data_IF_473948227503
#
_entry.id   IF_473948227503
#
_cell.length_a   1.000
_cell.length_b   1.000
_cell.length_c   1.000
_cell.angle_alpha   90.00
_cell.angle_beta   90.00
_cell.angle_gamma   90.00
#
_symmetry.space_group_name_H-M   'P 1'
#
loop_
_entity.id
_entity.type
_entity.pdbx_description
1 polymer ?
#
# COMPACT_ATOMS: atom_id res chain seq x y z
N UNK A 1 15.41 5.23 -14.60
CA UNK A 1 14.35 4.60 -13.70
C UNK A 1 13.16 5.60 -13.45
N UNK A 2 12.25 5.06 -13.88
CA UNK A 2 10.53 5.93 -14.05
C UNK A 2 9.93 5.36 -12.52
N UNK A 3 9.37 6.61 -11.52
CA UNK A 3 8.64 6.29 -10.46
C UNK A 3 7.03 6.81 -10.63
N UNK A 4 6.54 5.66 -9.97
CA UNK A 4 5.04 6.13 -10.06
C UNK A 4 4.39 6.65 -8.94
N UNK A 5 3.81 7.99 -8.83
CA UNK A 5 3.39 8.39 -7.55
C UNK A 5 1.77 8.74 -7.50
N UNK A 6 1.46 8.17 -6.07
CA UNK A 6 0.17 8.19 -5.68
C UNK A 6 -0.33 9.55 -4.51
N UNK A 7 -0.93 10.18 -4.90
CA UNK A 7 -1.20 11.59 -4.11
C UNK A 7 -2.47 11.11 -3.34
N UNK A 8 -2.15 11.21 -2.21
CA UNK A 8 -3.22 11.07 -0.75
C UNK A 8 -3.38 12.59 -0.40
N UNK A 9 -4.88 12.43 0.67
CA UNK A 9 -5.20 13.46 0.87
C UNK A 9 -5.37 13.92 2.96
N UNK A 10 -4.69 12.24 3.36
CA UNK A 10 -3.95 12.29 4.65
C UNK A 10 -2.45 12.28 4.79
N UNK A 11 -1.76 12.93 6.14
CA UNK A 11 -1.00 12.93 6.49
C UNK A 11 0.17 11.50 6.16
N UNK A 12 0.83 11.12 4.73
CA UNK A 12 0.79 9.70 4.53
C UNK A 12 2.23 9.89 3.66
N UNK A 13 3.59 9.22 4.31
CA UNK A 13 4.73 9.07 3.12
C UNK A 13 5.05 7.63 3.00
N UNK A 14 4.81 7.25 1.89
CA UNK A 14 5.05 5.90 1.64
C UNK A 14 5.90 5.78 0.64
N UNK A 15 6.97 5.16 0.49
CA UNK A 15 8.13 4.73 -0.35
C UNK A 15 8.42 3.01 -0.81
N UNK A 16 8.23 2.30 -1.66
CA UNK A 16 8.38 1.22 -1.69
C UNK A 16 9.06 1.10 -3.39
N UNK A 17 10.00 0.27 -2.98
CA UNK A 17 11.43 -0.33 -4.09
C UNK A 17 10.57 -1.62 -5.13
N UNK A 18 10.34 -1.70 -6.04
CA UNK A 18 10.47 -2.73 -6.69
C UNK A 18 11.91 -3.05 -7.47
N UNK A 19 11.76 -4.18 -8.07
CA UNK A 19 12.92 -4.47 -9.37
C UNK A 19 12.86 -3.06 -10.36
N UNK A 20 11.60 -2.58 -11.20
CA UNK A 20 11.54 -2.00 -11.62
C UNK A 20 11.66 -0.93 -12.01
N UNK A 21 11.39 0.17 -10.44
CA UNK A 21 11.08 1.00 -10.51
C UNK A 21 10.81 1.30 -8.52
N UNK A 22 10.71 2.70 -7.91
CA UNK A 22 10.42 3.22 -6.91
C UNK A 22 8.99 3.51 -6.93
N UNK A 23 7.96 3.12 -6.18
CA UNK A 23 6.19 3.79 -6.38
C UNK A 23 6.10 4.42 -4.85
N UNK A 24 5.92 5.49 -5.08
CA UNK A 24 5.77 6.70 -3.95
C UNK A 24 4.45 7.02 -3.52
N UNK A 25 3.56 6.89 -2.48
CA UNK A 25 2.21 7.63 -1.96
C UNK A 25 3.23 8.68 -1.02
N UNK A 26 2.28 10.04 -1.54
CA UNK A 26 2.33 11.35 -0.82
C UNK A 26 1.24 11.81 -0.55
N UNK A 27 1.04 12.58 0.35
CA UNK A 27 0.23 14.02 0.73
C UNK A 27 0.86 14.75 -0.34
N UNK A 28 -0.38 15.65 -0.36
CA UNK A 28 -0.45 16.76 -1.32
C UNK A 28 0.67 18.26 -0.89
N UNK A 29 1.00 17.99 0.33
CA UNK A 29 2.42 18.68 1.16
C UNK A 29 3.28 18.37 0.39
N UNK A 30 3.69 16.90 0.39
CA UNK A 30 4.93 15.89 0.36
C UNK A 30 5.28 15.71 -1.00
N UNK A 31 4.03 15.86 -1.95
CA UNK A 31 3.99 15.62 -3.69
C UNK A 31 4.87 17.27 -3.80
N UNK A 32 4.36 18.42 -3.39
CA UNK A 32 5.03 19.68 -3.63
C UNK A 32 6.23 19.67 -3.39
N UNK A 33 7.04 19.00 -2.80
CA UNK A 33 8.73 18.53 -2.75
C UNK A 33 8.99 18.24 -3.91
N UNK A 34 8.49 17.59 -4.64
CA UNK A 34 8.97 16.35 -5.85
C UNK A 34 9.02 17.86 -7.11
N UNK A 35 10.05 17.72 -7.55
CA UNK A 35 10.26 18.20 -9.11
C UNK A 35 10.11 17.39 -10.16
N UNK A 36 9.30 17.94 -11.04
CA UNK A 36 8.72 17.37 -11.99
C UNK A 36 9.73 17.17 -13.15
N UNK A 37 10.22 15.65 -12.97
CA UNK A 37 11.49 15.31 -14.08
C UNK A 37 10.40 14.46 -15.43
N UNK A 38 11.68 13.76 -16.14
CA UNK A 38 11.05 12.40 -17.50
C UNK A 38 10.87 11.69 -16.84
N UNK A 39 11.50 11.37 -15.45
CA UNK A 39 11.79 10.20 -14.83
C UNK A 39 10.36 10.02 -13.50
N UNK A 40 9.57 10.97 -13.52
CA UNK A 40 8.64 11.09 -12.60
C UNK A 40 7.51 10.70 -13.36
N UNK A 41 6.81 9.75 -13.11
CA UNK A 41 5.23 9.04 -13.96
C UNK A 41 4.49 9.77 -12.39
N UNK A 42 3.38 10.67 -12.75
CA UNK A 42 2.19 10.74 -11.96
C UNK A 42 0.94 9.94 -12.53
N UNK A 43 0.37 9.29 -11.13
CA UNK A 43 -1.46 9.48 -11.57
C UNK A 43 -1.96 10.49 -11.36
N UNK A 44 -2.79 10.75 -12.56
CA UNK A 44 -4.41 11.64 -12.72
C UNK A 44 -5.03 11.96 -11.95
N UNK A 45 -5.57 10.74 -10.76
CA UNK A 45 -6.34 11.31 -9.43
C UNK A 45 -5.44 11.27 -8.59
N UNK A 46 -6.64 12.03 -8.06
CA UNK A 46 -6.18 11.70 -6.06
C UNK A 46 -6.41 10.69 -4.97
N UNK A 47 -5.93 10.11 -4.45
CA UNK A 47 -6.90 9.31 -3.74
C UNK A 47 -6.82 9.26 -2.09
N UNK A 48 -8.36 9.03 -1.66
CA UNK A 48 -8.61 8.63 -0.47
C UNK A 48 -8.12 7.29 -0.24
N UNK A 49 -7.28 7.31 1.60
CA UNK A 49 -7.38 6.29 2.21
C UNK A 49 -8.09 5.97 2.36
N UNK A 50 -9.25 4.36 2.40
CA UNK A 50 -10.14 3.86 3.92
C UNK A 50 -9.11 2.85 4.82
N UNK A 51 -9.69 3.38 6.16
CA UNK A 51 -9.35 2.25 6.86
C UNK A 51 -10.40 1.40 7.83
N UNK A 52 -10.28 0.08 7.72
CA UNK A 52 -11.95 -0.38 8.42
C UNK A 52 -11.04 -0.60 9.25
N UNK A 53 -11.88 -0.16 10.66
CA UNK A 53 -11.59 -0.42 12.52
C UNK A 53 -12.95 -1.61 12.99
N UNK A 54 -12.44 -2.99 13.42
CA UNK A 54 -12.95 -3.61 13.62
C UNK A 54 -13.48 -3.44 15.38
N UNK A 55 -14.62 -3.05 15.86
CA UNK A 55 -15.11 -2.80 16.97
C UNK A 55 -14.86 -4.14 17.82
N UNK A 56 -14.72 -5.15 18.31
CA UNK A 56 -14.34 -6.33 18.77
C UNK A 56 -14.81 -6.47 19.90
N UNK A 57 -15.97 -6.08 20.46
CA UNK A 57 -16.26 -6.84 21.70
C UNK A 57 -16.01 -8.06 22.09
N UNK A 58 -15.09 -8.66 21.41
CA UNK A 58 -15.08 -10.37 22.00
C UNK A 58 -13.29 -10.26 21.92
N UNK A 59 -13.09 -11.01 23.14
CA UNK A 59 -11.80 -11.40 24.02
C UNK A 59 -11.28 -12.34 23.03
N UNK A 60 -10.34 -11.88 22.04
CA UNK A 60 -9.00 -12.92 21.49
C UNK A 60 -8.20 -11.93 21.16
N UNK A 61 -7.22 -11.97 21.91
CA UNK A 61 -6.01 -11.60 21.84
C UNK A 61 -5.17 -12.24 19.98
N UNK A 62 -5.01 -11.47 19.41
CA UNK A 62 -4.81 -11.68 17.76
C UNK A 62 -5.73 -11.10 16.46
N UNK A 63 -6.37 -10.29 16.88
CA UNK A 63 -6.69 -9.62 14.68
C UNK A 63 -6.36 -8.57 15.06
N UNK A 64 -5.14 -8.35 14.19
CA UNK A 64 -5.24 -7.34 12.89
C UNK A 64 -6.51 -7.70 12.01
N UNK A 65 -7.73 -6.62 11.49
CA UNK A 65 -8.41 -6.96 10.65
C UNK A 65 -8.05 -7.44 8.88
N UNK A 66 -7.35 -8.76 9.26
CA UNK A 66 -6.69 -9.26 8.63
C UNK A 66 -7.24 -9.13 7.03
N UNK A 67 -6.51 -9.05 6.12
CA UNK A 67 -6.91 -8.60 4.44
C UNK A 67 -7.97 -9.57 3.72
N UNK A 68 -8.04 -10.69 4.58
CA UNK A 68 -8.95 -12.02 4.11
C UNK A 68 -10.53 -11.13 4.39
N UNK A 69 -10.88 -10.28 5.89
CA UNK A 69 -12.18 -9.78 5.88
C UNK A 69 -12.00 -8.61 4.81
N UNK A 70 -11.33 -7.73 4.69
CA UNK A 70 -11.70 -6.58 3.89
C UNK A 70 -11.87 -6.90 2.84
N UNK A 71 -10.87 -7.94 2.38
CA UNK A 71 -11.45 -8.29 0.67
C UNK A 71 -12.74 -8.73 0.59
N UNK A 72 -13.18 -9.23 1.18
CA UNK A 72 -15.39 -9.85 1.00
C UNK A 72 -15.51 -8.52 1.68
N UNK A 73 -15.85 -7.90 2.59
CA UNK A 73 -16.67 -7.15 3.02
C UNK A 73 -16.82 -5.58 2.14
N UNK A 74 -14.93 -5.03 1.73
CA UNK A 74 -15.27 -3.73 1.20
C UNK A 74 -14.26 -4.51 -0.72
N UNK A 75 -13.90 -4.91 -0.63
CA UNK A 75 -12.92 -5.27 -2.14
C UNK A 75 -13.90 -5.59 -2.91
N UNK A 76 -14.67 -6.45 -2.64
CA UNK A 76 -15.57 -7.19 -3.52
C UNK A 76 -16.70 -6.53 -3.88
N UNK A 77 -17.65 -5.66 -2.99
CA UNK A 77 -18.78 -4.93 -3.43
C UNK A 77 -17.68 -4.13 -4.36
N UNK A 78 -16.77 -3.52 -3.94
CA UNK A 78 -16.60 -1.90 -4.52
C UNK A 78 -16.05 -2.42 -6.21
N UNK A 79 -15.24 -3.17 -6.29
CA UNK A 79 -15.20 -4.12 -7.59
C UNK A 79 -16.29 -4.20 -8.17
N UNK A 80 -17.08 -5.11 -7.66
CA UNK A 80 -18.44 -5.44 -8.19
C UNK A 80 -19.41 -3.79 -8.90
N UNK A 81 -18.87 -2.94 -8.47
CA UNK A 81 -19.40 -1.11 -8.74
C UNK A 81 -18.01 -0.52 -9.47
N UNK A 82 -17.50 -1.57 -10.24
CA UNK A 82 -16.69 -1.14 -10.70
C UNK A 82 -15.50 0.32 -10.14
N UNK A 83 -15.12 -0.14 -9.03
CA UNK A 83 -14.70 0.96 -8.15
C UNK A 83 -12.98 0.25 -8.04
N UNK A 84 -12.18 1.01 -8.89
CA UNK A 84 -10.48 0.71 -8.55
C UNK A 84 -9.98 0.95 -7.44
N UNK A 85 -9.24 0.02 -6.64
CA UNK A 85 -8.30 0.47 -4.91
C UNK A 85 -7.27 -0.15 -5.49
N UNK A 86 -6.11 0.81 -5.00
CA UNK A 86 -4.84 0.58 -4.35
C UNK A 86 -4.56 -0.09 -3.03
N UNK A 87 -4.00 -1.30 -2.28
CA UNK A 87 -3.71 -1.45 -1.52
C UNK A 87 -2.52 -1.65 -0.76
N UNK A 88 -2.22 -0.95 0.29
CA UNK A 88 -1.12 0.02 0.65
C UNK A 88 -1.39 -0.79 2.40
N UNK A 89 -0.65 -2.00 2.66
CA UNK A 89 -0.41 -2.61 4.24
C UNK A 89 0.75 -2.15 4.63
N UNK A 90 0.72 -1.62 6.00
CA UNK A 90 1.60 -1.63 6.88
C UNK A 90 1.73 -2.43 8.15
N UNK A 91 2.27 -2.05 9.37
CA UNK A 91 2.71 -2.41 10.29
C UNK A 91 1.45 -2.32 11.15
N UNK A 92 0.91 -1.46 11.09
CA UNK A 92 0.19 -0.88 12.01
C UNK A 92 -1.45 -1.45 11.41
N UNK A 93 -1.69 -1.04 10.06
CA UNK A 93 -2.90 -1.16 9.62
C UNK A 93 -2.72 -1.40 8.29
N UNK A 94 -3.67 -1.70 7.43
CA UNK A 94 -4.24 -2.21 6.11
C UNK A 94 -5.15 -0.71 5.28
N UNK A 95 -5.01 -0.34 4.54
CA UNK A 95 -5.22 1.03 3.72
C UNK A 95 -5.75 0.51 2.77
N UNK A 96 -6.95 1.27 2.22
CA UNK A 96 -7.60 0.86 0.67
C UNK A 96 -7.54 1.98 0.14
N UNK A 97 -6.76 2.73 -0.95
CA UNK A 97 -6.88 3.26 -1.41
C UNK A 97 -8.28 3.80 -2.17
N UNK A 98 -9.12 4.59 -2.46
CA UNK A 98 -9.90 4.89 -3.79
C UNK A 98 -9.34 6.24 -4.45
N UNK A 99 -9.97 6.50 -5.31
CA UNK A 99 -10.26 7.86 -6.33
C UNK A 99 -11.21 8.30 -5.44
N UNK A 100 -10.36 9.86 -5.13
CA UNK A 100 -11.48 10.61 -4.58
C UNK A 100 -13.04 10.71 -5.42
N UNK A 101 -12.88 10.68 -6.90
CA UNK A 101 -14.16 10.79 -8.23
C UNK A 101 -14.81 9.51 -7.77
N UNK A 102 -14.37 8.86 -7.32
CA UNK A 102 -15.58 7.47 -6.85
C UNK A 102 -16.07 7.48 -5.45
N UNK A 103 -15.71 8.58 -4.54
CA UNK A 103 -16.27 8.38 -3.19
C UNK A 103 -17.68 8.48 -2.94
N UNK A 104 -18.61 9.01 -3.72
CA UNK A 104 -19.83 8.88 -3.57
C UNK A 104 -20.47 6.89 -3.87
N UNK A 105 -19.83 6.57 -4.48
CA UNK A 105 -19.92 4.78 -5.18
C UNK A 105 -19.41 4.69 -3.81
N UNK A 106 -18.18 4.30 -3.42
CA UNK A 106 -17.92 3.77 -2.12
C UNK A 106 -18.34 4.05 -1.26
N UNK A 107 -18.99 5.30 -0.83
CA UNK A 107 -19.88 5.54 0.53
C UNK A 107 -21.65 4.85 0.48
N UNK A 108 -22.36 4.92 -1.00
CA UNK A 108 -23.07 4.19 -1.32
C UNK A 108 -23.17 2.46 -0.97
N UNK A 109 -22.04 2.08 -1.53
CA UNK A 109 -21.64 0.79 -1.61
C UNK A 109 -21.69 0.06 -0.20
N UNK A 110 -20.99 0.79 0.77
CA UNK A 110 -20.34 0.61 2.06
C UNK A 110 -21.16 0.64 3.07
N UNK A 111 -22.27 2.16 2.85
CA UNK A 111 -23.25 2.46 3.97
C UNK A 111 -23.86 1.04 4.41
N UNK A 112 -24.26 0.40 4.00
CA UNK A 112 -25.47 -0.63 4.07
C UNK A 112 -25.00 -1.89 5.30
N UNK A 113 -23.30 -1.90 5.29
CA UNK A 113 -22.50 -2.79 6.18
C UNK A 113 -21.98 -2.34 7.55
N UNK A 114 -21.55 -0.86 6.77
CA UNK A 114 -20.81 -0.16 7.67
C UNK A 114 -21.05 1.35 8.08
N UNK A 115 -21.08 1.69 9.10
CA UNK A 115 -20.70 3.13 9.69
C UNK A 115 -19.62 4.05 9.34
N UNK A 116 -19.77 4.34 8.17
CA UNK A 116 -19.20 5.46 7.52
C UNK A 116 -18.54 7.01 8.61
N UNK A 117 -17.27 6.96 8.69
CA UNK A 117 -17.22 8.35 9.19
C UNK A 117 -15.97 8.79 7.96
N UNK A 118 -15.99 10.32 8.12
CA UNK A 118 -14.86 10.98 7.73
C UNK A 118 -13.94 11.82 8.93
N UNK A 119 -12.68 12.07 8.56
CA UNK A 119 -12.31 12.32 9.77
C UNK A 119 -11.91 14.31 9.31
N UNK A 120 -12.64 14.76 10.00
CA UNK A 120 -12.05 16.51 10.11
C UNK A 120 -11.59 17.14 11.30
N UNK A 121 -10.43 17.19 11.02
CA UNK A 121 -9.52 18.50 12.11
C UNK A 121 -9.20 17.09 13.04
N UNK A 122 -9.20 16.33 12.67
CA UNK A 122 -8.70 15.03 14.27
C UNK A 122 -10.11 14.40 14.62
N UNK A 123 -11.40 15.15 14.30
CA UNK A 123 -12.46 14.10 14.97
C UNK A 123 -13.28 13.57 13.80
N UNK A 124 -13.98 12.47 14.40
CA UNK A 124 -14.58 11.80 13.20
C UNK A 124 -16.19 12.01 13.12
N UNK A 125 -16.35 12.45 11.54
CA UNK A 125 -17.59 13.03 11.45
C UNK A 125 -18.51 12.12 10.90
N UNK A 126 -19.64 11.55 11.28
CA UNK A 126 -20.40 10.54 10.83
C UNK A 126 -21.07 11.17 9.04
N UNK A 127 -20.65 10.27 7.80
CA UNK A 127 -21.25 10.31 6.41
C UNK A 127 -22.61 9.36 6.46
N UNK A 128 -23.49 10.60 5.94
CA UNK A 128 -24.34 9.62 5.23
C UNK A 128 -25.00 10.54 4.04
N UNK A 129 -25.28 9.31 3.54
CA UNK A 129 -25.54 8.69 2.04
C UNK A 129 -26.03 9.95 0.92
N UNK A 130 -27.27 11.01 1.84
CA UNK A 130 -27.44 11.98 1.04
C UNK A 130 -26.52 13.54 0.65
N UNK A 131 -25.34 12.85 1.54
CA UNK A 131 -24.54 14.23 1.28
C UNK A 131 -23.74 13.84 0.40
N UNK A 132 -23.44 12.47 -0.72
CA UNK A 132 -22.99 12.48 -1.84
C UNK A 132 -23.56 12.06 -3.09
N UNK A 133 -24.91 12.82 -2.97
CA UNK A 133 -25.99 12.63 -4.22
C UNK A 133 -25.34 13.58 -5.46
N UNK A 134 -24.20 14.35 -5.11
CA UNK A 134 -24.06 15.43 -6.28
C UNK A 134 -23.79 14.88 -7.21
N UNK A 135 -23.48 13.57 -8.06
CA UNK A 135 -22.81 13.10 -9.46
C UNK A 135 -22.90 12.09 -9.71
N UNK A 136 -24.23 11.13 -9.59
CA UNK A 136 -24.51 10.27 -10.16
C UNK A 136 -24.43 10.15 -11.44
N UNK A 137 -23.54 10.55 -12.36
CA UNK A 137 -23.08 10.18 -13.62
C UNK A 137 -23.05 8.72 -13.89
N UNK A 138 -23.90 8.07 -14.07
CA UNK A 138 -23.43 6.52 -14.70
C UNK A 138 -22.95 6.31 -15.90
N UNK A 139 -21.51 6.81 -15.89
CA UNK A 139 -20.38 6.35 -16.99
C UNK A 139 -20.76 5.48 -17.55
N UNK A 140 -21.51 5.05 -18.47
CA UNK A 140 -21.53 3.49 -19.64
C UNK A 140 -19.87 3.44 -20.13
N UNK A 141 -18.61 3.27 -19.21
CA UNK A 141 -17.67 2.55 -19.54
C UNK A 141 -17.89 1.22 -20.17
N UNK A 142 -17.31 0.68 -20.97
CA UNK A 142 -17.62 -0.45 -21.35
C UNK A 142 -16.77 -1.50 -20.11
N UNK A 143 -17.56 -2.16 -20.09
CA UNK A 143 -16.78 -2.98 -19.08
C UNK A 143 -15.67 -4.09 -19.13
N UNK A 144 -14.69 -3.50 -18.56
CA UNK A 144 -13.17 -4.12 -18.59
C UNK A 144 -13.40 -5.67 -18.30
N UNK A 145 -13.18 -6.23 -18.99
CA UNK A 145 -13.41 -7.94 -18.58
C UNK A 145 -12.24 -8.12 -17.84
N UNK A 146 -13.01 -9.12 -16.63
CA UNK A 146 -12.04 -9.42 -15.55
C UNK A 146 -10.64 -10.26 -16.65
N UNK A 147 -9.20 -9.87 -16.17
CA UNK A 147 -8.59 -10.64 -16.28
C UNK A 147 -7.85 -11.19 -15.58
N UNK A 148 -7.42 -12.36 -15.91
CA UNK A 148 -6.65 -13.24 -14.82
C UNK A 148 -4.66 -12.75 -14.78
N UNK A 149 -4.78 -12.74 -13.76
CA UNK A 149 -3.41 -12.29 -13.46
C UNK A 149 -2.44 -13.64 -13.41
N UNK A 150 -1.37 -13.74 -13.71
CA UNK A 150 -0.63 -14.43 -13.45
C UNK A 150 0.08 -14.38 -12.00
N UNK A 151 0.45 -15.36 -11.54
CA UNK A 151 1.33 -14.79 -10.03
C UNK A 151 2.04 -15.67 -10.02
N UNK A 152 3.44 -14.95 -9.68
CA UNK A 152 4.71 -15.39 -9.15
C UNK A 152 5.15 -15.30 -7.53
N UNK A 153 5.44 -16.31 -7.07
CA UNK A 153 6.08 -16.49 -5.58
C UNK A 153 7.61 -16.88 -5.53
N UNK A 154 8.40 -15.31 -5.22
CA UNK A 154 9.80 -15.89 -5.11
C UNK A 154 10.03 -16.56 -3.68
N UNK A 155 11.11 -16.91 -3.60
CA UNK A 155 11.69 -17.48 -2.32
C UNK A 155 12.17 -16.47 -1.21
N UNK A 156 12.21 -15.00 -1.39
CA UNK A 156 12.40 -14.51 -0.25
C UNK A 156 11.50 -14.81 0.88
N UNK A 157 11.99 -14.72 1.94
CA UNK A 157 11.35 -14.60 3.61
C UNK A 157 11.76 -12.83 3.71
N UNK A 158 9.88 -12.64 4.04
CA UNK A 158 10.17 -10.97 4.58
C UNK A 158 9.61 -10.76 5.83
N UNK A 159 10.08 -9.79 6.45
CA UNK A 159 9.54 -9.40 8.01
C UNK A 159 8.82 -8.06 7.81
N UNK A 160 7.80 -8.32 8.48
CA UNK A 160 6.76 -6.84 8.56
C UNK A 160 7.57 -6.15 9.89
N UNK A 161 7.63 -4.87 10.12
CA UNK A 161 8.47 -4.42 11.29
C UNK A 161 7.63 -2.99 11.80
N UNK A 162 8.20 -2.24 12.46
CA UNK A 162 7.94 -1.27 12.71
C UNK A 162 9.16 -0.60 14.02
N UNK A 163 9.24 0.72 14.26
CA UNK A 163 10.39 1.44 14.68
C UNK A 163 9.99 2.69 15.32
N UNK A 164 10.50 2.87 16.27
CA UNK A 164 10.11 4.45 16.80
C UNK A 164 10.73 5.51 16.22
N UNK A 165 9.80 6.35 16.06
CA UNK A 165 10.20 7.72 15.31
C UNK A 165 11.58 8.36 15.58
N UNK A 166 11.44 8.21 17.05
CA UNK A 166 13.05 8.77 17.35
C UNK A 166 14.01 8.93 17.41
N UNK A 167 13.89 7.23 17.00
CA UNK A 167 15.25 6.33 16.95
C UNK A 167 15.93 5.90 15.18
N UNK A 168 14.58 6.75 14.62
CA UNK A 168 14.77 6.74 12.76
C UNK A 168 16.06 7.62 12.34
N UNK A 169 16.45 8.79 13.05
CA UNK A 169 17.86 9.19 13.00
C UNK A 169 19.56 8.06 12.91
N UNK A 170 19.33 6.59 13.82
CA UNK A 170 19.80 6.17 13.84
C UNK A 170 20.30 5.28 13.43
N UNK A 171 19.38 4.40 12.16
CA UNK A 171 19.32 3.78 10.99
C UNK A 171 19.33 4.22 9.53
N UNK A 172 19.11 5.70 9.71
CA UNK A 172 19.19 6.54 8.63
C UNK A 172 20.21 5.71 7.19
N UNK A 173 21.29 6.08 7.95
CA UNK A 173 22.60 5.64 6.67
C UNK A 173 22.05 4.44 6.43
N UNK A 174 21.67 3.61 7.32
CA UNK A 174 21.34 2.21 7.01
C UNK A 174 20.11 2.14 5.71
N UNK A 175 19.22 2.50 6.07
CA UNK A 175 18.21 3.15 5.00
C UNK A 175 18.54 3.47 4.00
N UNK A 176 18.77 4.91 4.02
CA UNK A 176 19.72 4.88 2.74
C UNK A 176 20.55 4.21 1.81
N UNK A 177 21.13 3.32 2.42
CA UNK A 177 22.39 2.71 1.68
C UNK A 177 21.27 1.58 1.32
N UNK A 178 20.20 0.41 1.63
CA UNK A 178 19.31 -0.34 1.57
C UNK A 178 18.84 -0.10 -0.05
N UNK A 179 17.80 1.16 0.34
CA UNK A 179 16.89 1.94 -0.58
C UNK A 179 17.77 2.36 -1.74
N UNK A 180 18.56 2.90 -1.75
CA UNK A 180 19.72 3.88 -3.02
C UNK A 180 20.77 3.24 -3.22
N UNK A 181 21.77 2.15 -2.92
CA UNK A 181 23.00 2.13 -3.28
C UNK A 181 23.10 0.76 -3.06
N UNK A 182 22.81 -0.07 -2.24
CA UNK A 182 22.43 -1.55 -2.81
C UNK A 182 22.17 -1.94 -4.00
N UNK A 183 21.74 -1.73 -4.63
CA UNK A 183 21.30 -1.92 -6.52
C UNK A 183 22.64 -1.85 -7.53
N UNK A 184 23.75 -2.28 -6.81
CA UNK A 184 25.13 -2.49 -7.91
C UNK A 184 24.83 -3.54 -8.39
N UNK A 185 24.70 -4.23 -9.70
CA UNK A 185 24.60 -5.55 -10.27
C UNK A 185 26.41 -5.95 -9.44
N UNK A 186 26.06 -6.76 -9.09
CA UNK A 186 27.31 -7.67 -8.40
C UNK A 186 27.73 -8.30 -9.82
N UNK A 187 29.22 -7.66 -10.51
CA UNK A 187 29.63 -8.01 -11.60
C UNK A 187 30.29 -9.63 -11.66
N UNK A 188 29.49 -10.43 -11.60
CA UNK A 188 30.10 -11.80 -11.83
C UNK A 188 29.35 -13.01 -11.41
N UNK A 189 27.81 -12.15 -10.95
CA UNK A 189 26.85 -13.50 -10.38
C UNK A 189 26.48 -14.14 -11.69
N UNK A 190 26.33 -15.50 -11.20
CA UNK A 190 25.32 -16.35 -12.70
C UNK A 190 23.90 -15.76 -12.44
N UNK A 191 23.34 -15.50 -13.78
CA UNK A 191 21.95 -15.37 -14.32
C UNK A 191 21.00 -16.29 -14.15
N UNK A 192 21.11 -17.40 -13.10
CA UNK A 192 20.14 -18.21 -12.49
C UNK A 192 20.16 -18.38 -11.05
N UNK A 193 20.64 -17.51 -10.09
CA UNK A 193 20.41 -17.19 -8.53
C UNK A 193 19.59 -15.41 -8.52
N UNK A 194 19.68 -14.88 -9.49
CA UNK A 194 19.19 -13.72 -9.25
C UNK A 194 17.69 -13.90 -10.04
N UNK A 195 16.88 -15.24 -10.63
CA UNK A 195 15.09 -15.21 -10.79
C UNK A 195 14.95 -16.18 -9.45
N UNK A 196 15.07 -16.35 -8.81
CA UNK A 196 14.64 -17.04 -7.71
C UNK A 196 14.50 -15.93 -6.37
N UNK A 197 14.81 -14.57 -6.26
CA UNK A 197 14.21 -13.85 -5.52
C UNK A 197 13.83 -12.75 -5.99
N UNK A 198 13.56 -11.99 -5.21
CA UNK A 198 13.33 -10.54 -6.04
C UNK A 198 13.59 -9.47 -4.65
N UNK A 199 13.84 -8.28 -5.27
CA UNK A 199 14.20 -6.94 -4.54
C UNK A 199 12.80 -6.47 -4.44
N UNK A 200 12.81 -6.53 -2.63
CA UNK A 200 11.61 -5.62 -2.62
C UNK A 200 12.23 -4.86 -1.09
N UNK A 201 11.54 -3.49 -1.23
CA UNK A 201 11.96 -2.83 0.28
C UNK A 201 10.52 -1.84 0.45
N UNK A 202 10.03 -2.05 1.23
CA UNK A 202 8.91 -0.31 1.92
C UNK A 202 8.92 -0.09 2.75
N UNK A 203 9.30 1.40 2.90
CA UNK A 203 9.22 1.91 3.90
C UNK A 203 7.80 3.36 3.85
N UNK A 204 7.11 3.18 5.58
CA UNK A 204 5.84 4.10 5.45
C UNK A 204 5.92 4.82 6.67
N UNK A 205 5.71 6.08 6.58
CA UNK A 205 6.21 7.09 7.98
C UNK A 205 4.15 7.10 7.23
N UNK A 206 3.20 7.16 8.13
CA UNK A 206 2.22 7.43 8.30
C UNK A 206 1.86 7.70 9.53
N UNK A 207 1.16 8.72 9.84
CA UNK A 207 0.31 9.60 11.05
C UNK A 207 1.72 9.65 12.30
N UNK A 208 2.82 9.71 11.88
CA UNK A 208 4.10 9.54 12.79
C UNK A 208 4.44 8.10 13.19
N UNK A 209 3.72 7.01 12.31
CA UNK A 209 3.92 5.40 12.70
C UNK A 209 5.36 5.06 11.65
N UNK A 210 6.19 4.57 11.86
CA UNK A 210 6.81 3.97 11.13
C UNK A 210 6.77 2.00 10.63
N UNK A 211 6.54 1.93 9.25
CA UNK A 211 6.41 0.65 9.15
C UNK A 211 7.50 0.21 8.19
N UNK A 212 8.04 -1.23 7.96
CA UNK A 212 9.04 -1.23 7.39
C UNK A 212 8.52 -2.94 6.69
N UNK A 213 9.44 -3.23 5.77
CA UNK A 213 8.90 -4.38 4.84
C UNK A 213 10.36 -4.84 4.10
N UNK A 214 10.30 -5.48 4.24
CA UNK A 214 12.08 -5.89 4.01
C UNK A 214 12.54 -7.38 4.13
N UNK A 215 13.27 -8.00 3.44
CA UNK A 215 13.58 -9.21 3.30
C UNK A 215 14.67 -9.66 4.67
N UNK A 216 14.90 -11.22 4.73
CA UNK A 216 15.87 -10.72 5.87
C UNK A 216 17.26 -10.65 5.95
N UNK A 217 17.83 -10.55 4.50
CA UNK A 217 18.88 -9.92 4.14
C UNK A 217 19.14 -8.58 4.34
N UNK A 218 18.50 -7.61 4.15
CA UNK A 218 18.17 -6.31 4.01
C UNK A 218 18.37 -6.03 5.68
N UNK A 219 17.20 -7.20 6.19
CA UNK A 219 16.85 -6.84 7.91
C UNK A 219 18.41 -6.76 8.65
N UNK A 220 19.60 -7.99 8.03
CA UNK A 220 20.66 -8.39 9.33
C UNK A 220 21.56 -6.91 9.13
N UNK A 221 21.09 -6.01 7.93
CA UNK A 221 21.91 -4.53 7.82
C UNK A 221 21.48 -3.79 9.01
N UNK A 222 20.60 -3.77 9.70
CA UNK A 222 19.73 -3.28 10.48
C UNK A 222 20.05 -3.57 11.89
N UNK A 223 20.35 -2.42 13.08
CA UNK A 223 20.44 -3.06 14.69
C UNK A 223 19.62 -3.47 14.88
N UNK A 224 19.42 -4.83 15.69
CA UNK A 224 18.32 -5.43 16.02
C UNK A 224 18.13 -5.31 17.00
N UNK A 225 18.11 -4.69 17.78
CA UNK A 225 17.71 -3.57 19.31
C UNK A 225 16.67 -1.89 18.88
N UNK A 226 16.57 -1.82 17.65
CA UNK A 226 15.83 -0.94 17.10
C UNK A 226 14.64 -1.12 16.66
N UNK A 227 14.64 -2.49 15.90
CA UNK A 227 13.25 -3.03 14.58
C UNK A 227 12.81 -3.53 15.87
N UNK A 228 11.26 -3.71 16.18
CA UNK A 228 9.93 -4.28 16.69
C UNK A 228 9.39 -5.00 15.45
N UNK A 229 9.16 -6.21 15.81
CA UNK A 229 8.20 -7.23 15.17
C UNK A 229 7.17 -8.04 15.84
N UNK A 230 5.86 -8.15 15.75
CA UNK A 230 4.70 -8.62 16.75
C UNK A 230 5.05 -10.23 16.49
N UNK A 231 5.39 -10.66 15.38
CA UNK A 231 5.62 -12.25 15.19
C UNK A 231 6.82 -12.95 15.66
N UNK A 232 7.16 -13.80 16.87
CA UNK A 232 7.59 -14.30 17.04
C UNK A 232 8.54 -15.57 16.24
N UNK A 233 9.46 -14.61 15.45
CA UNK A 233 9.90 -15.76 14.02
C UNK A 233 9.06 -16.00 12.99
N UNK A 234 8.05 -15.43 12.87
CA UNK A 234 6.80 -15.89 11.59
C UNK A 234 7.51 -14.95 10.55
N UNK A 235 7.83 -15.41 9.21
CA UNK A 235 8.11 -15.16 8.60
C UNK A 235 6.91 -14.78 6.92
N UNK A 236 7.28 -13.91 6.16
CA UNK A 236 6.05 -13.84 5.15
C UNK A 236 6.44 -13.91 3.90
N UNK A 237 5.96 -14.62 3.09
CA UNK A 237 6.18 -14.88 1.84
C UNK A 237 5.07 -13.61 0.39
N UNK A 238 5.89 -13.53 -0.17
CA UNK A 238 5.37 -12.05 -1.49
C UNK A 238 4.52 -13.63 -2.19
N UNK A 239 3.23 -13.07 -2.58
CA UNK A 239 2.63 -12.93 -3.65
C UNK A 239 2.88 -12.02 -4.54
N UNK A 240 3.71 -12.00 -6.04
CA UNK A 240 3.29 -11.04 -7.20
C UNK A 240 2.29 -11.54 -7.69
N UNK A 241 1.50 -10.06 -8.36
CA UNK A 241 0.43 -10.89 -9.01
C UNK A 241 0.68 -9.40 -10.17
N UNK A 242 0.16 -10.07 -11.41
CA UNK A 242 0.69 -9.80 -12.59
C UNK A 242 2.33 -9.44 -13.23
N UNK A 243 2.36 -9.60 -14.77
CA UNK A 243 3.14 -9.93 -15.39
C UNK A 243 3.55 -8.44 -16.36
N UNK A 244 2.92 -7.67 -16.19
CA UNK A 244 2.41 -5.95 -17.14
C UNK A 244 2.32 -5.19 -15.51
N UNK A 245 2.98 -3.78 -15.94
CA UNK A 245 2.08 -3.21 -15.17
C UNK A 245 0.51 -2.80 -14.89
N UNK A 246 0.07 -3.07 -13.98
CA UNK A 246 -1.58 -3.22 -14.06
C UNK A 246 -1.98 -1.86 -14.46
N UNK A 247 -1.61 -0.76 -13.91
CA UNK A 247 -2.02 0.39 -14.08
C UNK A 247 -2.75 0.91 -13.25
N UNK A 248 -3.46 2.15 -13.27
CA UNK A 248 -4.77 2.65 -11.94
C UNK A 248 -6.11 2.13 -12.99
N UNK A 249 -6.10 1.36 -14.55
CA UNK A 249 -7.56 1.94 -14.78
C UNK A 249 -7.89 0.42 -14.90
N UNK A 250 -7.27 -0.65 -14.59
CA UNK A 250 -7.73 -2.47 -14.12
C UNK A 250 -8.90 -2.23 -13.31
N UNK A 251 -9.86 -3.12 -13.13
CA UNK A 251 -11.10 -3.21 -12.55
C UNK A 251 -10.57 -4.17 -10.90
N UNK A 252 -9.78 -4.83 -11.44
CA UNK A 252 -9.78 -6.55 -10.12
C UNK A 252 -8.43 -6.42 -9.89
N UNK A 253 -7.33 -5.77 -9.89
CA UNK A 253 -5.93 -6.14 -9.34
C UNK A 253 -5.85 -5.01 -8.46
N UNK A 254 -5.79 -4.84 -7.02
CA UNK A 254 -4.68 -4.10 -6.30
C UNK A 254 -3.34 -4.44 -6.81
N UNK A 255 -2.60 -2.91 -7.58
CA UNK A 255 -1.60 -3.02 -8.05
C UNK A 255 -0.30 -3.67 -7.02
N UNK A 256 0.38 -5.03 -7.69
CA UNK A 256 1.45 -4.82 -7.25
C UNK A 256 1.81 -4.80 -5.59
N UNK A 257 1.50 -5.86 -4.94
CA UNK A 257 2.57 -6.81 -4.01
C UNK A 257 1.42 -6.75 -3.02
N UNK A 258 1.07 -8.28 -2.56
CA UNK A 258 0.03 -8.34 -1.42
C UNK A 258 1.22 -8.79 -0.30
N UNK A 259 1.01 -8.58 0.86
CA UNK A 259 2.03 -8.88 2.23
C UNK A 259 0.88 -10.24 3.32
#
# INVERSE_FOLDING_TARGET
>A
QTFPILTCTSSTSNLSITPENYTVVLDEEGFKELQPSEHLQVEGSTWLPLNVVSNGNTSSSSQAVGVTKIAKSVIAPLAEQHVSVFMLSTYQTDFILVREKDLSVVVETLVEEFNIFREEGGESVPVHSQDACNGLQRNGREVPHATVHPVLIPENQFCVMSLDPDTLPAIATTLIDVLFYSNSPKEGASVDQDMKCIKFFSFSLIDGYVSLVMDTEAQRQFPADLLFTSSSGELWRMARIGGQPLGFGELHSPSDTFF
#
